data_IF_128383866729
#
_entry.id   IF_128383866729
#
_cell.length_a   1.000
_cell.length_b   1.000
_cell.length_c   1.000
_cell.angle_alpha   90.00
_cell.angle_beta   90.00
_cell.angle_gamma   90.00
#
_symmetry.space_group_name_H-M   'P 1'
#
loop_
_entity.id
_entity.type
_entity.pdbx_description
1 polymer ?
#
# COMPACT_ATOMS: atom_id res chain seq x y z
N UNK A 1 -45.03 -47.68 -0.17
CA UNK A 1 -44.14 -47.10 0.18
C UNK A 1 -43.11 -46.82 0.01
N UNK A 2 -42.30 -45.57 -0.59
CA UNK A 2 -41.97 -44.92 -1.32
C UNK A 2 -40.91 -43.62 -0.53
N UNK A 3 -39.96 -43.67 0.32
CA UNK A 3 -39.34 -42.88 1.05
C UNK A 3 -38.23 -41.81 0.26
N UNK A 4 -39.00 -40.71 -0.68
CA UNK A 4 -38.01 -39.83 -0.85
C UNK A 4 -37.20 -39.31 0.09
N UNK A 5 -35.93 -39.79 0.45
CA UNK A 5 -34.71 -38.92 1.30
C UNK A 5 -34.56 -37.46 0.21
N UNK A 6 -34.96 -36.47 0.82
CA UNK A 6 -34.23 -35.06 0.44
C UNK A 6 -33.09 -34.38 0.59
N UNK A 7 -32.13 -35.14 0.15
CA UNK A 7 -30.76 -34.28 0.75
C UNK A 7 -31.02 -32.66 0.49
N UNK A 8 -30.93 -32.04 1.64
CA UNK A 8 -31.08 -30.17 1.60
C UNK A 8 -29.04 -30.17 1.45
N UNK A 9 -29.06 -29.49 0.37
CA UNK A 9 -27.97 -29.25 -0.20
C UNK A 9 -27.82 -27.36 1.07
N UNK A 10 -26.81 -27.97 2.00
CA UNK A 10 -26.57 -26.61 2.58
C UNK A 10 -25.54 -25.88 1.59
N UNK A 11 -25.98 -24.50 0.54
CA UNK A 11 -25.05 -23.61 -0.16
C UNK A 11 -24.15 -23.07 1.06
N UNK A 12 -23.53 -23.21 1.65
CA UNK A 12 -22.20 -22.22 2.55
C UNK A 12 -21.74 -21.41 1.72
N UNK A 13 -22.08 -20.42 1.51
CA UNK A 13 -21.59 -19.49 0.92
C UNK A 13 -20.43 -18.41 2.27
N UNK A 14 -19.10 -18.88 1.58
CA UNK A 14 -17.98 -18.24 2.64
C UNK A 14 -17.81 -17.12 1.93
N UNK A 15 -18.67 -16.15 2.59
CA UNK A 15 -17.84 -14.83 2.13
C UNK A 15 -16.83 -14.64 3.35
N UNK A 16 -15.52 -14.36 2.64
CA UNK A 16 -14.73 -14.38 2.82
C UNK A 16 -14.30 -12.57 3.07
N UNK A 17 -14.46 -12.28 4.01
CA UNK A 17 -14.49 -11.07 4.34
C UNK A 17 -12.89 -11.08 4.84
N UNK A 18 -12.56 -10.71 4.03
CA UNK A 18 -11.13 -10.30 4.15
C UNK A 18 -11.32 -8.90 5.13
N UNK A 19 -10.58 -9.18 6.60
CA UNK A 19 -10.85 -8.51 7.83
C UNK A 19 -9.43 -7.84 7.57
N UNK A 20 -9.42 -6.44 7.10
CA UNK A 20 -8.61 -5.39 6.87
C UNK A 20 -7.83 -5.12 8.50
N UNK A 21 -6.85 -4.48 8.10
CA UNK A 21 -5.59 -4.49 9.18
C UNK A 21 -6.02 -3.39 10.16
N UNK A 22 -6.43 -3.43 11.20
CA UNK A 22 -6.55 -1.73 12.29
C UNK A 22 -5.03 -1.91 12.92
N UNK A 23 -4.73 -1.03 12.68
CA UNK A 23 -4.01 -0.15 13.42
C UNK A 23 -4.04 0.41 15.09
N UNK A 24 -4.50 -0.34 16.17
CA UNK A 24 -4.58 0.21 17.18
C UNK A 24 -3.19 0.51 17.65
N UNK A 25 -2.51 1.93 17.83
CA UNK A 25 -1.56 2.53 18.39
C UNK A 25 -1.66 2.36 19.81
N UNK A 26 -0.49 1.78 20.94
CA UNK A 26 -0.16 1.87 22.41
C UNK A 26 -0.25 3.14 23.05
N UNK A 27 0.24 4.07 22.02
CA UNK A 27 0.50 5.75 22.31
C UNK A 27 -0.67 6.61 21.67
N UNK A 28 -0.26 8.01 22.52
CA UNK A 28 -0.75 9.14 21.85
C UNK A 28 -0.14 9.86 20.69
N UNK A 29 0.74 8.58 19.80
CA UNK A 29 1.28 9.55 18.85
C UNK A 29 1.41 8.18 17.66
N UNK A 30 1.77 9.03 16.52
CA UNK A 30 1.74 7.86 15.31
C UNK A 30 3.22 8.89 14.65
N UNK A 31 3.82 7.44 14.33
CA UNK A 31 5.58 8.04 13.81
C UNK A 31 4.96 7.62 12.34
N UNK A 32 5.18 8.81 11.54
CA UNK A 32 5.15 8.26 10.21
C UNK A 32 6.19 8.32 9.26
N UNK A 33 7.12 7.88 8.41
CA UNK A 33 7.78 7.82 7.09
C UNK A 33 7.15 8.93 5.98
N UNK A 34 7.41 9.03 5.49
CA UNK A 34 7.09 10.14 3.84
C UNK A 34 8.41 9.95 2.86
N UNK A 35 8.38 9.57 1.78
CA UNK A 35 8.85 9.55 1.13
C UNK A 35 8.05 9.33 -0.32
N UNK A 36 8.52 10.02 -1.46
CA UNK A 36 8.43 9.99 -2.94
C UNK A 36 9.70 10.24 -3.88
N UNK A 37 9.11 9.79 -5.14
CA UNK A 37 10.08 9.85 -6.26
C UNK A 37 11.12 8.67 -5.64
N UNK A 38 10.80 7.37 -5.45
CA UNK A 38 11.89 6.84 -5.16
C UNK A 38 11.87 5.36 -5.80
N UNK A 39 11.13 5.42 -7.27
CA UNK A 39 11.22 4.51 -7.56
C UNK A 39 12.42 3.59 -9.04
N UNK A 40 13.14 4.05 -8.55
CA UNK A 40 14.89 3.80 -8.97
C UNK A 40 15.30 2.49 -8.25
N UNK A 41 16.19 2.05 -8.82
CA UNK A 41 16.79 0.60 -7.75
C UNK A 41 17.89 1.64 -7.02
N UNK A 42 18.32 1.02 -5.80
CA UNK A 42 19.22 1.75 -5.23
C UNK A 42 21.06 1.56 -5.87
N UNK A 43 21.13 0.58 -6.65
CA UNK A 43 22.18 0.27 -7.58
C UNK A 43 22.51 1.55 -8.13
N UNK A 44 21.36 2.38 -8.68
CA UNK A 44 21.04 2.90 -9.33
C UNK A 44 21.15 4.39 -9.49
N UNK A 45 21.12 4.64 -7.83
CA UNK A 45 20.86 5.98 -7.14
C UNK A 45 21.42 5.69 -6.02
N UNK A 46 22.37 6.04 -6.27
CA UNK A 46 23.29 6.13 -4.70
C UNK A 46 22.57 7.44 -3.39
N UNK A 47 21.46 8.53 -4.20
CA UNK A 47 20.42 9.11 -3.50
C UNK A 47 19.73 8.47 -2.53
N UNK A 48 18.92 7.34 -2.99
CA UNK A 48 18.37 6.75 -2.88
C UNK A 48 18.94 5.69 -1.95
N UNK A 49 19.81 4.93 -1.98
CA UNK A 49 20.18 4.44 -1.15
C UNK A 49 20.73 5.20 0.30
N UNK A 50 21.50 6.08 0.83
CA UNK A 50 21.11 6.66 1.36
C UNK A 50 20.51 7.44 2.27
N UNK A 51 18.90 7.35 1.75
CA UNK A 51 17.54 7.49 2.42
C UNK A 51 17.41 6.51 2.77
N UNK A 52 17.48 5.23 1.84
CA UNK A 52 16.55 3.54 2.93
C UNK A 52 18.02 3.63 4.15
N UNK A 53 18.80 4.02 3.85
CA UNK A 53 20.23 3.59 4.87
C UNK A 53 19.60 4.94 6.36
N UNK A 54 18.97 6.39 6.17
CA UNK A 54 18.60 6.80 7.24
C UNK A 54 17.00 6.55 7.68
N UNK A 55 16.30 6.16 6.86
CA UNK A 55 15.21 5.52 7.41
C UNK A 55 15.07 4.28 8.25
N UNK A 56 15.82 3.44 7.93
CA UNK A 56 16.38 1.89 8.63
C UNK A 56 16.67 2.26 9.77
N UNK A 57 18.30 3.66 9.78
CA UNK A 57 18.93 3.73 11.05
C UNK A 57 17.48 4.45 11.89
N UNK A 58 17.30 4.97 11.45
CA UNK A 58 16.15 6.20 12.44
C UNK A 58 15.01 5.45 12.82
N UNK A 59 14.50 3.96 12.30
CA UNK A 59 13.19 3.51 12.71
C UNK A 59 13.97 2.65 13.82
N UNK A 60 15.24 2.37 13.94
CA UNK A 60 16.19 1.84 14.97
C UNK A 60 15.77 2.69 16.54
N UNK A 61 16.19 3.70 16.16
CA UNK A 61 16.25 4.84 17.83
C UNK A 61 14.30 4.91 18.03
N UNK A 62 13.93 5.49 16.83
CA UNK A 62 12.30 5.97 17.10
C UNK A 62 11.51 4.92 16.11
N UNK A 63 10.76 3.87 16.36
CA UNK A 63 10.13 3.25 15.17
C UNK A 63 8.99 3.53 14.72
N UNK A 64 8.94 3.75 13.05
CA UNK A 64 8.30 4.53 12.31
C UNK A 64 6.77 3.54 12.83
N UNK A 65 5.46 3.70 12.48
CA UNK A 65 4.37 2.83 12.61
C UNK A 65 3.21 2.88 11.33
N UNK A 66 3.74 3.47 9.87
CA UNK A 66 3.19 4.27 9.09
C UNK A 66 4.20 4.56 7.83
N UNK A 67 4.21 4.20 6.81
CA UNK A 67 4.73 5.10 5.53
C UNK A 67 4.13 5.38 5.02
N UNK A 68 4.21 6.91 4.20
CA UNK A 68 3.32 7.45 2.93
C UNK A 68 4.53 7.66 1.33
N UNK A 69 3.36 6.61 0.96
CA UNK A 69 4.35 6.76 -0.11
C UNK A 69 3.92 7.24 -1.57
N UNK A 70 4.35 8.74 -1.68
CA UNK A 70 3.76 9.90 -2.47
C UNK A 70 3.73 10.01 -4.03
N UNK A 71 4.05 8.74 -4.38
CA UNK A 71 3.86 8.34 -6.13
C UNK A 71 5.53 8.65 -6.55
N UNK A 72 5.41 8.39 -7.95
CA UNK A 72 6.25 7.85 -8.59
C UNK A 72 7.18 6.65 -8.54
N UNK A 73 6.29 6.01 -8.57
CA UNK A 73 6.92 3.83 -7.89
C UNK A 73 7.97 3.35 -8.40
N UNK A 74 7.55 3.53 -9.95
CA UNK A 74 8.63 2.97 -10.61
C UNK A 74 8.85 3.81 -11.33
N UNK A 75 10.27 4.54 -12.09
CA UNK A 75 10.90 5.42 -12.63
C UNK A 75 11.54 4.98 -14.05
N UNK A 76 12.06 5.67 -14.94
CA UNK A 76 11.22 6.42 -15.52
C UNK A 76 10.07 6.61 -16.17
N UNK A 77 9.30 5.46 -15.92
CA UNK A 77 8.10 5.43 -17.53
C UNK A 77 7.30 4.33 -16.68
N UNK A 78 7.15 4.57 -15.13
CA UNK A 78 5.79 3.31 -14.95
C UNK A 78 6.12 1.96 -14.78
N UNK A 79 5.03 1.06 -14.53
CA UNK A 79 5.56 -0.41 -14.49
C UNK A 79 4.95 -0.77 -15.77
N UNK A 80 5.79 -1.77 -16.19
CA UNK A 80 5.52 -3.06 -17.34
C UNK A 80 4.26 -4.05 -16.64
N UNK A 81 3.44 -4.06 -17.47
CA UNK A 81 2.50 -5.08 -17.15
C UNK A 81 2.99 -6.25 -16.76
N UNK A 82 2.58 -6.75 -15.48
CA UNK A 82 2.75 -7.38 -14.65
C UNK A 82 4.23 -7.57 -14.31
N UNK A 83 4.83 -6.49 -14.21
CA UNK A 83 6.17 -6.54 -13.95
C UNK A 83 6.52 -6.60 -12.21
N UNK A 84 6.31 -7.27 -11.49
CA UNK A 84 6.33 -7.41 -9.89
C UNK A 84 7.99 -7.57 -9.34
N UNK A 85 8.96 -7.59 -10.43
CA UNK A 85 9.75 -8.39 -10.09
C UNK A 85 10.75 -6.91 -9.90
N UNK A 86 10.20 -5.86 -10.84
CA UNK A 86 11.03 -4.13 -10.50
C UNK A 86 10.37 -3.67 -9.56
N UNK A 87 9.48 -3.83 -9.13
CA UNK A 87 8.40 -3.42 -8.19
C UNK A 87 9.14 -4.22 -7.09
N UNK A 88 9.55 -5.48 -6.63
CA UNK A 88 10.61 -6.07 -5.85
C UNK A 88 11.79 -5.14 -5.47
N UNK A 89 12.30 -5.33 -6.71
CA UNK A 89 13.60 -4.47 -6.51
C UNK A 89 13.52 -2.85 -5.74
N UNK A 90 12.41 -2.05 -6.19
CA UNK A 90 12.25 -0.83 -5.79
C UNK A 90 11.71 -0.81 -4.48
N UNK A 91 11.45 -1.43 -3.87
CA UNK A 91 10.29 -1.66 -2.83
C UNK A 91 10.60 -2.77 -1.60
N UNK A 92 10.21 -3.74 -2.02
CA UNK A 92 10.50 -4.64 -0.95
C UNK A 92 11.70 -5.38 -0.37
N UNK A 93 13.07 -4.94 -1.55
CA UNK A 93 14.20 -5.78 -1.28
C UNK A 93 14.86 -4.84 -0.48
N UNK A 94 14.76 -3.47 -0.70
CA UNK A 94 15.02 -1.84 0.33
C UNK A 94 13.90 -1.90 1.72
N UNK A 95 13.36 -2.12 2.00
CA UNK A 95 12.40 -2.81 3.28
C UNK A 95 12.01 -4.07 3.41
N UNK A 96 12.79 -4.61 4.27
CA UNK A 96 12.95 -6.17 4.87
C UNK A 96 11.80 -5.79 5.57
N UNK A 97 10.91 -7.16 5.56
CA UNK A 97 9.32 -7.37 6.26
C UNK A 97 10.05 -7.65 7.72
N UNK A 98 10.89 -7.81 8.48
CA UNK A 98 11.45 -7.90 9.57
C UNK A 98 12.18 -6.82 10.30
N UNK A 99 12.35 -5.79 9.34
CA UNK A 99 12.16 -4.66 9.76
C UNK A 99 11.45 -3.75 9.90
N UNK A 100 10.86 -3.78 8.76
CA UNK A 100 9.63 -2.54 8.64
C UNK A 100 8.25 -3.47 7.73
N UNK A 101 7.42 -4.01 9.16
CA UNK A 101 6.46 -4.22 9.29
C UNK A 101 4.82 -3.65 8.69
N UNK A 102 5.44 -2.45 8.81
CA UNK A 102 4.17 -1.44 8.69
C UNK A 102 3.72 -0.94 7.16
N UNK A 103 2.55 -0.89 6.42
CA UNK A 103 1.89 -0.18 5.03
C UNK A 103 2.45 0.73 5.27
N UNK A 104 2.75 0.94 3.77
CA UNK A 104 2.77 2.59 3.15
C UNK A 104 2.06 2.42 2.17
N UNK A 105 1.15 3.62 2.80
CA UNK A 105 0.15 4.08 1.58
C UNK A 105 0.74 4.74 0.61
N UNK A 106 0.66 4.45 -0.56
CA UNK A 106 1.04 4.37 -1.99
C UNK A 106 -0.06 4.80 -2.73
N UNK A 107 0.50 6.36 -3.79
CA UNK A 107 -0.39 6.79 -4.14
C UNK A 107 0.39 6.35 -5.60
N UNK A 108 -0.21 6.73 -6.62
CA UNK A 108 0.05 6.94 -7.80
C UNK A 108 0.62 8.23 -8.20
N UNK A 109 1.71 8.60 -8.62
CA UNK A 109 2.36 9.77 -9.29
C UNK A 109 1.64 9.90 -11.54
N UNK A 110 2.65 11.10 -11.14
CA UNK A 110 2.66 11.38 -13.15
C UNK A 110 3.63 10.51 -14.00
N UNK A 111 4.48 9.49 -13.40
CA UNK A 111 5.56 8.65 -13.99
C UNK A 111 4.64 7.47 -13.95
N UNK A 112 4.19 7.13 -12.93
CA UNK A 112 3.33 6.32 -13.09
C UNK A 112 1.98 5.71 -13.51
N UNK A 113 1.65 6.59 -14.34
CA UNK A 113 0.36 7.13 -15.43
C UNK A 113 1.18 6.18 -16.97
N UNK A 114 2.73 6.42 -17.12
CA UNK A 114 2.96 6.33 -18.51
C UNK A 114 3.36 5.19 -18.44
N UNK A 115 3.37 4.27 -17.45
CA UNK A 115 3.19 2.95 -17.88
C UNK A 115 1.73 2.15 -17.25
N UNK A 116 1.28 0.85 -16.90
CA UNK A 116 0.57 0.23 -16.82
C UNK A 116 0.74 0.15 -14.52
N UNK A 117 -0.17 1.04 -13.93
CA UNK A 117 -0.24 1.17 -13.04
C UNK A 117 -1.52 0.01 -12.21
N UNK A 118 -2.18 -0.54 -12.90
CA UNK A 118 -2.64 -1.51 -12.19
C UNK A 118 -1.94 -2.84 -11.89
N UNK A 119 -0.78 -3.31 -12.48
CA UNK A 119 0.40 -3.91 -12.40
C UNK A 119 0.58 -3.31 -10.53
N UNK A 120 0.56 -2.30 -10.18
CA UNK A 120 1.36 -1.96 -8.78
C UNK A 120 -0.36 -1.89 -7.71
N UNK A 121 -1.34 -1.78 -8.54
CA UNK A 121 -2.25 -1.94 -7.29
C UNK A 121 -2.54 -4.08 -7.58
N UNK A 122 -2.18 -4.73 -8.41
CA UNK A 122 -1.90 -5.59 -8.28
C UNK A 122 -0.58 -6.56 -7.10
N UNK A 123 0.16 -5.95 -7.29
CA UNK A 123 0.89 -6.33 -6.43
C UNK A 123 1.50 -6.29 -5.15
N UNK A 124 0.44 -4.81 -4.35
CA UNK A 124 -0.58 -4.78 -3.24
C UNK A 124 -0.95 -6.18 -2.88
N UNK A 125 -1.76 -6.76 -4.06
CA UNK A 125 -2.83 -7.58 -3.72
C UNK A 125 -2.44 -9.15 -3.52
N UNK A 126 -1.17 -9.22 -4.45
CA UNK A 126 -0.40 -10.67 -4.63
C UNK A 126 0.73 -10.59 -4.07
N UNK A 127 1.50 -10.08 -3.86
CA UNK A 127 2.80 -9.75 -3.97
C UNK A 127 3.52 -9.19 -2.36
N UNK A 128 3.06 -8.54 -1.90
CA UNK A 128 3.63 -7.32 -0.96
C UNK A 128 2.42 -6.40 -0.41
N UNK A 129 1.55 -7.03 0.39
CA UNK A 129 0.83 -6.02 1.06
C UNK A 129 0.77 -5.24 1.81
N UNK A 130 2.15 -4.44 2.12
CA UNK A 130 2.63 -3.28 2.61
C UNK A 130 2.84 -1.73 1.70
N UNK A 131 3.09 -2.73 0.65
CA UNK A 131 2.85 -1.66 -0.70
C UNK A 131 0.94 -1.01 -0.80
N UNK A 132 0.98 -0.44 0.25
CA UNK A 132 -0.46 -0.60 0.26
C UNK A 132 -1.56 0.84 -0.52
N UNK A 133 -1.86 -0.37 -2.13
CA UNK A 133 -1.80 0.87 -2.77
C UNK A 133 -3.54 -0.25 -3.52
N UNK A 134 -4.90 -0.31 -2.82
CA UNK A 134 -5.98 -1.38 -3.17
C UNK A 134 -6.65 -0.52 -4.54
N UNK A 135 -6.31 0.49 -4.59
CA UNK A 135 -7.04 1.51 -5.60
C UNK A 135 -6.59 2.71 -6.04
N UNK A 136 -6.77 2.92 -7.03
CA UNK A 136 -6.42 4.59 -7.39
C UNK A 136 -6.42 5.70 -6.23
N UNK A 137 -7.73 5.73 -5.12
CA UNK A 137 -7.63 6.91 -4.82
C UNK A 137 -8.83 6.17 -3.55
N UNK A 138 -8.28 6.61 -2.05
CA UNK A 138 -8.84 5.38 -1.11
C UNK A 138 -8.87 6.56 0.46
N UNK A 139 -9.41 5.82 1.05
CA UNK A 139 -9.06 6.25 2.68
C UNK A 139 -8.79 4.72 3.45
N UNK A 140 -7.52 5.18 3.99
CA UNK A 140 -6.70 3.92 4.86
C UNK A 140 -8.08 4.20 5.52
N UNK A 141 -7.96 2.86 6.28
CA UNK A 141 -8.90 2.35 7.12
C UNK A 141 -10.50 2.52 7.15
N UNK A 142 -10.72 2.34 5.76
CA UNK A 142 -12.31 2.14 5.44
C UNK A 142 -12.41 1.15 3.89
N UNK A 143 -12.90 -0.20 4.73
CA UNK A 143 -13.65 -1.19 4.27
C UNK A 143 -14.50 -2.07 5.26
N UNK A 144 -15.71 -1.71 5.04
CA UNK A 144 -17.12 -2.46 5.70
C UNK A 144 -17.59 -2.28 7.47
N UNK A 145 -15.98 -1.88 8.22
CA UNK A 145 -16.63 -1.09 9.45
C UNK A 145 -15.52 -0.30 10.13
N UNK A 146 -15.84 1.01 9.40
CA UNK A 146 -14.48 2.09 9.69
C UNK A 146 -13.44 2.09 11.07
N UNK A 147 -11.99 2.42 11.19
CA UNK A 147 -11.89 2.73 12.42
C UNK A 147 -10.41 3.39 11.26
N UNK A 148 -10.67 4.72 11.55
CA UNK A 148 -9.42 5.72 11.33
C UNK A 148 -7.92 5.14 12.28
N UNK A 149 -7.04 5.40 11.82
CA UNK A 149 -5.91 5.22 12.83
C UNK A 149 -6.22 6.18 14.24
N UNK A 150 -6.99 5.10 15.14
CA UNK A 150 -6.85 5.34 16.78
C UNK A 150 -5.56 5.50 17.41
N UNK A 151 -5.22 6.80 18.68
CA UNK A 151 -4.18 7.00 19.25
C UNK A 151 -4.70 6.24 20.50
N UNK A 152 -4.22 5.78 21.65
CA UNK A 152 -4.85 5.78 23.02
C UNK A 152 -5.36 6.69 23.62
N UNK A 153 -5.53 7.93 22.81
CA UNK A 153 -6.63 9.23 24.01
C UNK A 153 -8.07 9.40 22.90
N UNK A 154 -7.79 8.43 22.20
CA UNK A 154 -8.71 8.60 21.26
C UNK A 154 -9.09 9.69 20.24
N UNK A 155 -7.63 9.86 19.89
CA UNK A 155 -7.50 10.70 18.85
C UNK A 155 -7.87 9.86 17.43
N UNK A 156 -8.51 10.29 16.58
CA UNK A 156 -8.40 9.72 15.09
C UNK A 156 -7.71 10.22 14.20
N UNK A 157 -7.02 9.37 13.83
CA UNK A 157 -6.52 10.17 12.45
C UNK A 157 -6.78 9.36 10.71
N UNK A 158 -7.08 10.28 10.14
CA UNK A 158 -8.14 9.53 8.74
C UNK A 158 -6.41 10.25 8.04
N UNK A 159 -6.24 9.00 6.88
CA UNK A 159 -5.44 9.36 5.62
C UNK A 159 -6.56 9.11 4.61
N UNK A 160 -6.22 10.12 3.37
CA UNK A 160 -7.10 10.44 2.14
C UNK A 160 -6.00 10.64 1.14
N UNK A 161 -5.93 9.39 0.34
CA UNK A 161 -5.00 9.12 -0.43
C UNK A 161 -5.36 9.67 -1.59
N UNK A 162 -4.89 10.36 -2.49
CA UNK A 162 -5.34 11.08 -3.71
C UNK A 162 -4.33 10.91 -4.82
N UNK A 163 -5.05 10.41 -6.23
CA UNK A 163 -4.02 10.63 -7.35
C UNK A 163 -4.15 11.80 -7.74
N UNK A 164 -3.60 13.03 -7.96
CA UNK A 164 -3.59 13.78 -8.16
C UNK A 164 -3.49 14.23 -9.48
N UNK A 165 -2.91 13.46 -10.37
CA UNK A 165 -2.28 13.45 -11.58
C UNK A 165 -3.39 14.01 -12.44
N UNK A 166 -4.78 12.85 -12.50
CA UNK A 166 -5.87 13.88 -13.23
C UNK A 166 -6.28 15.15 -13.52
N UNK A 167 -6.25 15.68 -11.93
CA UNK A 167 -6.57 16.88 -11.77
C UNK A 167 -5.82 18.36 -12.55
N UNK A 168 -4.60 17.79 -12.61
CA UNK A 168 -3.70 19.13 -13.66
C UNK A 168 -3.20 18.21 -14.84
N UNK A 169 -3.58 16.82 -15.35
CA UNK A 169 -2.94 16.67 -16.61
C UNK A 169 -5.09 15.79 -16.98
N UNK A 170 -5.96 16.30 -17.33
CA UNK A 170 -7.40 15.66 -17.11
C UNK A 170 -7.03 14.63 -18.41
N UNK A 171 -6.09 14.41 -19.65
CA UNK A 171 -5.85 13.37 -20.55
C UNK A 171 -5.71 11.92 -20.13
N UNK A 172 -5.13 11.97 -18.41
CA UNK A 172 -4.90 11.40 -17.45
C UNK A 172 -5.47 10.00 -16.73
N UNK A 173 -6.84 10.67 -17.14
CA UNK A 173 -8.19 10.26 -16.47
C UNK A 173 -8.79 9.28 -16.85
N UNK A 174 -8.39 8.49 -18.35
CA UNK A 174 -9.10 7.70 -19.10
C UNK A 174 -8.67 6.43 -19.12
N UNK A 175 -7.01 6.15 -18.23
CA UNK A 175 -6.69 4.91 -17.97
C UNK A 175 -7.23 4.57 -16.57
#
# INVERSE_FOLDING_TARGET
MQTKSRLLYFSALLCIIETQKQITLKGNQLNVVVIGNFGVSTNDSPVKKAVIDAILNMHQIAPFQLGLNLGNNVLPHGSTVNDFERLDEVFSSVFPLDVIDFDFLTVIGEHDHEGDFDTQIEYHKHRDDRFFLPKRNYVYGSFSNDSDVMLSDDTSIRFMCIDSTPLYQPGMSKQ
#
